data_IF_368547597747
#
_entry.id   IF_368547597747
#
_cell.length_a   1.000
_cell.length_b   1.000
_cell.length_c   1.000
_cell.angle_alpha   90.00
_cell.angle_beta   90.00
_cell.angle_gamma   90.00
#
_symmetry.space_group_name_H-M   'P 1'
#
loop_
_entity.id
_entity.type
_entity.pdbx_description
1 polymer ?
#
# COMPACT_ATOMS: atom_id res chain seq x y z
N UNK A 1 14.68 32.90 6.55
CA UNK A 1 13.86 31.67 7.24
C UNK A 1 14.90 30.59 7.39
N UNK A 2 15.05 29.63 8.15
CA UNK A 2 15.52 28.80 8.03
C UNK A 2 14.70 27.53 7.39
N UNK A 3 14.72 26.49 6.77
CA UNK A 3 13.82 25.61 6.57
C UNK A 3 13.29 24.53 7.60
N UNK A 4 14.50 24.45 8.83
CA UNK A 4 14.42 23.95 10.04
C UNK A 4 13.23 25.05 10.97
N UNK A 5 13.53 25.87 10.89
CA UNK A 5 12.40 27.01 11.61
C UNK A 5 10.75 26.45 10.83
N UNK A 6 11.05 26.69 9.73
CA UNK A 6 9.58 26.37 8.70
C UNK A 6 8.75 25.46 9.52
N UNK A 7 9.28 23.82 9.59
CA UNK A 7 9.22 23.19 9.97
C UNK A 7 9.40 22.16 11.38
N UNK A 8 9.47 23.10 12.11
CA UNK A 8 9.47 23.32 13.73
C UNK A 8 7.88 23.26 13.64
N UNK A 9 8.24 22.54 15.05
CA UNK A 9 6.86 22.19 16.12
C UNK A 9 6.43 23.85 16.14
N UNK A 10 5.06 24.60 15.79
CA UNK A 10 4.67 25.59 15.43
C UNK A 10 5.13 26.63 14.63
N UNK A 11 5.81 26.31 13.04
CA UNK A 11 6.22 26.74 12.09
C UNK A 11 4.86 26.76 10.83
N UNK A 12 5.39 27.55 10.52
CA UNK A 12 4.42 27.53 9.14
C UNK A 12 3.69 26.82 8.26
N UNK A 13 4.87 25.57 8.41
CA UNK A 13 5.03 23.87 7.84
C UNK A 13 4.65 22.89 8.99
N UNK A 14 4.29 22.95 10.37
CA UNK A 14 4.20 21.91 10.84
C UNK A 14 3.18 20.71 10.99
N UNK A 15 2.22 21.30 10.04
CA UNK A 15 1.28 20.44 9.93
C UNK A 15 2.22 19.32 8.74
N UNK A 16 3.34 19.90 7.76
CA UNK A 16 3.64 18.27 7.23
C UNK A 16 5.05 17.98 7.69
N UNK A 17 5.64 18.58 8.92
CA UNK A 17 6.46 17.73 9.68
C UNK A 17 5.93 16.90 10.61
N UNK A 18 4.85 16.87 11.19
CA UNK A 18 3.89 16.19 11.58
C UNK A 18 3.53 14.59 11.13
N UNK A 19 2.49 15.56 9.46
CA UNK A 19 2.31 13.82 8.51
C UNK A 19 3.61 13.15 8.52
N UNK A 20 4.51 13.97 7.36
CA UNK A 20 5.79 13.11 6.95
C UNK A 20 6.48 12.18 7.84
N UNK A 21 6.68 13.76 9.19
CA UNK A 21 7.61 12.65 10.21
C UNK A 21 7.24 11.60 10.72
N UNK A 22 5.91 12.23 11.46
CA UNK A 22 5.11 11.19 12.08
C UNK A 22 4.51 9.97 11.85
N UNK A 23 3.41 10.86 10.78
CA UNK A 23 2.56 9.79 10.71
C UNK A 23 3.06 8.71 9.40
N UNK A 24 4.07 9.18 8.44
CA UNK A 24 4.13 8.49 7.33
C UNK A 24 5.67 7.79 7.77
N UNK A 25 6.52 8.04 8.41
CA UNK A 25 8.15 7.68 8.30
C UNK A 25 8.46 7.01 10.34
N UNK A 26 7.23 7.81 10.87
CA UNK A 26 7.58 7.39 12.61
C UNK A 26 8.90 8.07 12.93
N UNK A 27 9.33 9.02 12.35
CA UNK A 27 10.78 9.96 12.72
C UNK A 27 10.40 11.28 13.27
N UNK A 28 10.61 12.27 13.60
CA UNK A 28 11.49 13.42 13.41
C UNK A 28 12.03 13.64 12.34
N UNK A 29 11.39 14.52 11.32
CA UNK A 29 11.96 15.79 10.22
C UNK A 29 12.80 16.42 10.99
N UNK A 30 13.80 16.01 10.19
CA UNK A 30 15.80 16.77 10.58
C UNK A 30 15.89 17.24 8.94
N UNK A 31 16.50 18.48 9.31
CA UNK A 31 16.94 19.06 7.77
C UNK A 31 18.44 19.59 7.94
N UNK A 32 19.46 18.56 7.51
CA UNK A 32 20.70 18.94 7.37
C UNK A 32 21.16 19.90 5.89
N UNK A 33 22.51 20.49 6.50
CA UNK A 33 22.99 21.32 4.99
C UNK A 33 24.53 20.24 5.01
N UNK A 34 24.28 19.85 4.29
CA UNK A 34 25.64 18.94 3.39
C UNK A 34 26.00 19.33 2.02
N UNK A 35 27.32 19.20 2.01
CA UNK A 35 27.74 19.60 0.41
C UNK A 35 27.31 18.78 -0.56
N UNK A 36 27.26 19.31 -1.82
CA UNK A 36 26.64 18.49 -2.73
C UNK A 36 27.37 17.01 -2.95
N UNK A 37 28.92 17.41 -2.93
CA UNK A 37 30.01 16.03 -3.24
C UNK A 37 29.65 15.10 -1.91
N UNK A 38 29.46 15.65 -1.02
CA UNK A 38 28.91 14.43 0.30
C UNK A 38 27.61 13.75 0.70
N UNK A 39 26.70 14.24 -0.61
CA UNK A 39 25.76 13.83 -0.27
C UNK A 39 25.48 12.95 -1.29
N UNK A 40 24.99 11.33 -1.23
CA UNK A 40 24.84 10.13 -1.51
C UNK A 40 23.49 10.31 -1.91
N UNK A 41 23.47 9.75 -3.34
CA UNK A 41 22.62 9.65 -4.10
C UNK A 41 21.45 7.99 -3.21
N UNK A 42 20.75 8.61 -2.65
CA UNK A 42 19.72 6.80 -2.07
C UNK A 42 18.94 6.37 -3.25
N UNK A 43 19.16 5.95 -4.57
CA UNK A 43 18.02 5.18 -4.99
C UNK A 43 18.12 4.21 -5.04
N UNK A 44 17.25 3.41 -3.94
CA UNK A 44 16.78 2.11 -3.58
C UNK A 44 15.88 1.93 -5.05
N UNK A 45 15.84 1.39 -6.20
CA UNK A 45 14.79 1.46 -7.42
C UNK A 45 14.81 -0.35 -6.85
N UNK A 46 13.88 -1.07 -6.73
CA UNK A 46 13.16 -1.99 -7.15
C UNK A 46 12.27 -2.47 -8.01
N UNK A 47 13.23 -3.30 -8.81
CA UNK A 47 12.11 -3.30 -10.24
C UNK A 47 10.72 -4.09 -9.76
N UNK A 48 9.59 -3.13 -10.11
CA UNK A 48 8.27 -3.34 -9.71
C UNK A 48 7.71 -3.86 -11.13
N UNK A 49 7.49 -5.09 -11.14
CA UNK A 49 6.91 -5.25 -12.53
C UNK A 49 7.82 -6.06 -14.08
N UNK A 50 7.14 -6.48 -14.58
CA UNK A 50 8.08 -7.36 -15.63
C UNK A 50 8.72 -8.74 -15.47
N UNK A 51 7.73 -9.75 -14.71
CA UNK A 51 8.05 -10.79 -13.97
C UNK A 51 6.64 -11.45 -14.67
N UNK A 52 6.91 -11.96 -15.57
CA UNK A 52 5.63 -12.53 -16.56
C UNK A 52 5.31 -13.99 -16.11
N UNK A 53 6.26 -14.51 -15.78
CA UNK A 53 6.70 -15.99 -15.45
C UNK A 53 5.48 -16.48 -14.26
N UNK A 54 5.11 -17.94 -14.37
CA UNK A 54 4.41 -18.29 -12.93
C UNK A 54 2.94 -18.06 -12.98
N UNK A 55 2.48 -17.79 -12.15
CA UNK A 55 0.89 -17.46 -11.51
C UNK A 55 1.05 -16.97 -10.72
N UNK A 56 0.13 -15.74 -10.95
CA UNK A 56 0.12 -14.23 -10.24
C UNK A 56 -1.09 -13.82 -10.35
N UNK A 57 -1.30 -13.13 -8.87
CA UNK A 57 -2.82 -12.27 -8.73
C UNK A 57 -1.93 -11.11 -8.74
N UNK A 58 -2.96 -10.25 -9.96
CA UNK A 58 -2.57 -8.74 -9.92
C UNK A 58 -4.18 -8.14 -9.16
N UNK A 59 -4.16 -7.08 -8.32
CA UNK A 59 -5.44 -6.43 -7.93
C UNK A 59 -5.38 -4.72 -7.90
N UNK A 60 -6.42 -4.46 -7.81
CA UNK A 60 -6.66 -2.83 -7.60
C UNK A 60 -7.55 -2.43 -6.72
N UNK A 61 -7.05 -1.61 -5.84
CA UNK A 61 -8.19 -1.04 -5.37
C UNK A 61 -8.60 0.49 -5.29
N UNK A 62 -9.34 0.85 -5.71
CA UNK A 62 -10.19 1.75 -5.85
C UNK A 62 -11.45 2.60 -5.24
N UNK A 63 -11.56 3.26 -5.36
CA UNK A 63 -12.74 4.03 -4.29
C UNK A 63 -14.79 3.58 -4.68
N UNK A 64 -14.90 2.81 -5.77
CA UNK A 64 -15.88 2.62 -6.06
C UNK A 64 -15.95 1.22 -6.46
N UNK A 65 -14.97 0.38 -6.99
CA UNK A 65 -15.09 -0.53 -7.63
C UNK A 65 -13.48 -1.18 -6.87
N UNK A 66 -13.12 -2.69 -6.88
CA UNK A 66 -11.71 -3.49 -6.57
C UNK A 66 -11.70 -4.80 -7.48
N UNK A 67 -10.37 -4.35 -8.19
CA UNK A 67 -10.02 -5.41 -9.43
C UNK A 67 -9.68 -6.21 -8.97
N UNK A 68 -9.91 -7.11 -9.63
CA UNK A 68 -8.49 -8.70 -9.42
C UNK A 68 -8.20 -9.65 -10.62
N UNK A 69 -7.26 -9.71 -10.52
CA UNK A 69 -6.64 -10.79 -12.24
C UNK A 69 -5.58 -11.81 -11.65
N UNK A 70 -5.82 -13.14 -12.32
CA UNK A 70 -4.83 -14.07 -12.34
C UNK A 70 -4.44 -14.22 -13.71
N UNK A 71 -3.42 -14.57 -13.42
CA UNK A 71 -2.26 -14.21 -15.01
C UNK A 71 -1.25 -15.48 -14.75
N UNK A 72 -1.29 -16.43 -15.67
CA UNK A 72 -0.15 -17.37 -15.74
C UNK A 72 0.31 -17.32 -16.74
N UNK A 73 1.82 -17.41 -17.23
CA UNK A 73 2.95 -17.14 -17.98
C UNK A 73 2.44 -15.83 -18.72
N UNK A 74 2.56 -14.55 -18.29
CA UNK A 74 2.12 -13.74 -18.61
C UNK A 74 0.27 -13.25 -19.13
N UNK A 75 -0.27 -14.29 -19.33
CA UNK A 75 -1.75 -14.60 -20.24
C UNK A 75 -2.71 -14.20 -18.63
N UNK A 76 -3.82 -13.47 -18.89
CA UNK A 76 -4.55 -13.27 -17.71
C UNK A 76 -5.60 -14.32 -18.56
N UNK A 77 -5.74 -15.20 -16.98
CA UNK A 77 -6.88 -16.45 -16.98
C UNK A 77 -7.98 -15.64 -16.71
N UNK A 78 -7.92 -15.12 -16.05
CA UNK A 78 -9.45 -14.47 -15.31
C UNK A 78 -9.01 -12.80 -14.88
N UNK A 79 -10.28 -12.06 -14.72
CA UNK A 79 -10.46 -10.82 -14.12
C UNK A 79 -11.96 -10.44 -13.89
N UNK A 80 -12.50 -9.66 -12.58
CA UNK A 80 -13.23 -9.46 -12.40
C UNK A 80 -12.89 -7.87 -11.44
N UNK A 81 -14.50 -7.30 -11.75
CA UNK A 81 -14.24 -6.00 -10.79
C UNK A 81 -15.34 -6.26 -10.53
N UNK A 82 -15.17 -5.56 -8.85
CA UNK A 82 -16.69 -5.23 -7.96
C UNK A 82 -16.69 -4.22 -7.54
N UNK A 83 -18.19 -3.74 -7.76
CA UNK A 83 -18.43 -3.04 -6.73
C UNK A 83 -18.39 -2.92 -5.21
N UNK A 84 -18.04 -1.73 -4.30
CA UNK A 84 -17.86 -1.64 -3.32
C UNK A 84 -17.87 -0.26 -2.84
N UNK A 85 -17.81 -0.04 -1.51
CA UNK A 85 -17.94 1.50 -1.15
C UNK A 85 -16.95 1.33 0.83
N UNK A 86 -15.82 1.61 0.02
CA UNK A 86 -14.84 2.04 1.54
C UNK A 86 -14.78 2.85 2.11
N UNK A 87 -15.11 3.96 1.56
CA UNK A 87 -14.83 5.60 1.93
C UNK A 87 -15.81 5.57 3.50
N UNK A 88 -17.08 4.95 3.51
CA UNK A 88 -17.66 5.76 4.49
C UNK A 88 -17.66 4.38 5.87
N UNK A 89 -17.08 3.21 5.38
CA UNK A 89 -17.00 2.00 6.61
C UNK A 89 -15.75 2.49 7.55
N UNK A 90 -16.76 1.82 9.10
CA UNK A 90 -15.99 2.19 10.12
C UNK A 90 -15.69 1.15 10.89
N UNK A 91 -15.83 -0.43 10.45
CA UNK A 91 -15.65 -1.40 10.67
C UNK A 91 -14.05 -1.98 9.68
N UNK A 92 -13.41 -1.97 10.08
CA UNK A 92 -11.71 -2.46 9.08
C UNK A 92 -12.00 -4.10 8.30
N UNK A 93 -12.68 -5.05 9.42
CA UNK A 93 -13.43 -5.82 8.74
C UNK A 93 -13.98 -5.81 7.29
N UNK A 94 -14.42 -4.72 7.13
CA UNK A 94 -15.53 -4.40 5.43
C UNK A 94 -14.08 -4.84 4.69
N UNK A 95 -13.18 -3.96 4.60
CA UNK A 95 -12.03 -3.41 3.66
C UNK A 95 -11.39 -5.23 4.20
N UNK A 96 -10.75 -5.51 5.20
CA UNK A 96 -9.94 -7.22 5.10
C UNK A 96 -11.04 -8.13 4.34
N UNK A 97 -11.74 -8.43 4.17
CA UNK A 97 -12.83 -9.01 3.75
C UNK A 97 -12.63 -8.91 2.60
N UNK A 98 -13.50 -8.17 1.68
CA UNK A 98 -13.05 -7.42 0.35
C UNK A 98 -11.72 -7.36 -0.17
N UNK A 99 -11.15 -6.75 0.34
CA UNK A 99 -9.16 -7.38 -0.17
C UNK A 99 -9.26 -9.07 -0.41
N UNK A 100 -9.75 -9.68 0.64
CA UNK A 100 -9.38 -10.64 0.80
C UNK A 100 -10.38 -12.05 -0.14
N UNK A 101 -11.51 -11.48 -0.33
CA UNK A 101 -12.69 -11.86 -1.56
C UNK A 101 -11.88 -11.40 -2.91
N UNK A 102 -11.43 -10.65 -2.97
CA UNK A 102 -10.77 -10.81 -4.70
C UNK A 102 -9.73 -11.70 -4.82
N UNK A 103 -8.89 -11.49 -3.98
CA UNK A 103 -7.43 -12.19 -3.84
C UNK A 103 -7.90 -13.92 -3.85
N UNK A 104 -9.02 -13.95 -3.43
CA UNK A 104 -9.38 -15.66 -3.07
C UNK A 104 -9.90 -16.30 -4.80
N UNK A 105 -10.98 -14.72 -5.14
CA UNK A 105 -11.36 -15.10 -6.83
C UNK A 105 -10.21 -15.30 -7.97
N UNK A 106 -9.40 -14.65 -7.16
CA UNK A 106 -8.38 -14.81 -8.67
C UNK A 106 -7.63 -16.02 -8.38
N UNK A 107 -7.01 -16.40 -6.92
CA UNK A 107 -6.51 -17.60 -6.73
C UNK A 107 -7.10 -18.62 -6.84
N UNK A 108 -8.52 -18.58 -7.27
CA UNK A 108 -9.41 -19.94 -7.53
C UNK A 108 -9.65 -20.53 -9.05
N UNK A 109 -8.46 -19.70 -10.04
CA UNK A 109 -8.28 -19.72 -11.25
C UNK A 109 -6.78 -20.15 -11.58
N UNK A 110 -5.77 -20.39 -10.40
CA UNK A 110 -4.64 -20.46 -10.91
C UNK A 110 -4.26 -22.20 -9.90
N UNK A 111 -3.63 -23.11 -10.50
CA UNK A 111 -3.37 -24.30 -9.76
C UNK A 111 -2.39 -23.74 -8.33
N UNK A 112 -1.46 -22.89 -8.37
CA UNK A 112 -0.79 -22.12 -7.32
C UNK A 112 -0.58 -20.53 -7.31
N UNK A 113 0.06 -20.31 -6.11
CA UNK A 113 -0.10 -18.07 -6.79
C UNK A 113 1.76 -18.55 -5.75
N UNK A 114 2.12 -17.90 -7.11
CA UNK A 114 3.52 -17.41 -7.01
C UNK A 114 4.28 -16.21 -6.59
N UNK A 115 3.11 -15.12 -7.01
CA UNK A 115 3.02 -13.78 -6.43
C UNK A 115 2.36 -13.03 -6.35
N UNK A 116 2.65 -11.69 -5.46
CA UNK A 116 0.88 -11.39 -5.45
C UNK A 116 1.42 -9.34 -5.95
N UNK A 117 0.73 -8.56 -6.55
CA UNK A 117 1.00 -7.10 -6.98
C UNK A 117 -0.42 -6.58 -7.04
N UNK A 118 -0.42 -5.59 -6.41
CA UNK A 118 -1.54 -4.59 -6.22
C UNK A 118 -1.06 -2.84 -6.30
N UNK A 119 -2.26 -2.73 -6.43
CA UNK A 119 -2.34 -0.74 -6.07
C UNK A 119 -3.48 -0.62 -5.60
N UNK A 120 -3.14 0.45 -4.72
CA UNK A 120 -4.19 1.35 -4.32
C UNK A 120 -3.99 2.70 -3.85
N UNK A 121 -5.14 3.42 -3.94
CA UNK A 121 -4.72 4.83 -3.31
C UNK A 121 -4.59 5.22 -1.84
N UNK A 122 -3.11 5.93 -1.85
CA UNK A 122 -2.51 5.80 -0.16
C UNK A 122 -1.26 6.29 -0.41
N UNK A 123 -0.55 5.96 0.83
CA UNK A 123 0.76 5.85 0.93
C UNK A 123 1.36 4.58 1.68
N UNK A 124 2.20 3.49 1.23
CA UNK A 124 2.85 2.87 1.52
C UNK A 124 4.16 2.51 1.50
N UNK A 125 4.38 2.32 2.68
CA UNK A 125 5.78 1.78 3.43
C UNK A 125 5.87 0.51 3.67
N UNK A 126 7.00 -0.07 3.00
CA UNK A 126 7.14 -1.77 3.13
C UNK A 126 5.88 -2.57 3.09
N UNK A 127 5.08 -2.18 2.71
CA UNK A 127 3.64 -3.08 2.15
C UNK A 127 2.16 -2.58 3.38
N UNK A 128 3.07 -1.48 4.14
CA UNK A 128 2.04 -0.89 5.58
C UNK A 128 1.53 0.32 4.95
N UNK A 129 0.21 0.29 4.90
CA UNK A 129 -0.57 1.27 5.09
C UNK A 129 -0.01 2.53 6.06
N UNK A 130 -0.03 3.80 5.09
CA UNK A 130 0.69 5.26 6.09
C UNK A 130 -0.24 5.95 6.37
N UNK A 131 -0.91 6.21 5.24
CA UNK A 131 -2.50 6.80 4.72
C UNK A 131 -2.91 6.65 3.93
N UNK A 132 -3.98 6.53 3.33
CA UNK A 132 -5.21 6.03 2.14
C UNK A 132 -6.37 6.37 2.34
N UNK A 133 -7.19 6.77 1.67
CA UNK A 133 -8.04 7.39 1.30
C UNK A 133 -9.69 6.48 1.41
N UNK A 134 -8.81 5.44 1.16
CA UNK A 134 -9.68 4.34 1.17
C UNK A 134 -10.37 4.09 2.27
N UNK A 135 -9.50 4.77 3.43
CA UNK A 135 -9.66 4.05 4.82
C UNK A 135 -10.24 4.99 5.43
N UNK A 136 -10.95 6.19 5.27
CA UNK A 136 -10.83 7.48 5.89
C UNK A 136 -11.90 7.70 6.94
N UNK A 137 -12.92 6.34 6.66
CA UNK A 137 -14.11 6.29 7.47
C UNK A 137 -13.91 5.32 9.01
N UNK A 138 -12.38 5.03 8.94
CA UNK A 138 -12.16 4.35 9.89
C UNK A 138 -11.43 4.77 11.28
N UNK A 139 -12.05 4.86 12.35
CA UNK A 139 -11.29 5.82 13.26
C UNK A 139 -9.61 5.10 13.96
N UNK A 140 -8.81 6.51 13.98
CA UNK A 140 -7.78 6.35 14.37
C UNK A 140 -7.06 5.39 14.96
N UNK A 141 -7.62 5.13 16.32
CA UNK A 141 -7.32 4.00 17.09
C UNK A 141 -7.32 2.66 16.41
N UNK A 142 -8.72 2.11 15.30
CA UNK A 142 -9.07 1.29 14.76
C UNK A 142 -7.74 0.96 13.48
N UNK A 143 -7.24 2.48 12.84
CA UNK A 143 -6.68 2.38 12.00
C UNK A 143 -5.05 1.53 12.07
N UNK A 144 -4.47 2.30 13.56
CA UNK A 144 -3.34 1.55 13.87
C UNK A 144 -3.14 0.13 14.03
N UNK A 145 -4.39 -0.53 14.79
CA UNK A 145 -4.42 -1.88 14.97
C UNK A 145 -4.86 -2.63 14.15
N UNK A 146 -5.61 -2.23 13.14
CA UNK A 146 -5.89 -3.04 11.86
C UNK A 146 -5.77 -2.91 10.60
N UNK A 147 -5.75 -1.19 10.47
CA UNK A 147 -5.67 -0.99 9.07
C UNK A 147 -3.68 -1.06 8.71
N UNK A 148 -3.30 -0.54 9.24
CA UNK A 148 -2.02 -0.11 8.77
C UNK A 148 -1.10 -2.06 8.01
N UNK A 149 -1.23 -2.86 9.10
CA UNK A 149 -0.99 -4.44 8.36
C UNK A 149 -2.12 -4.77 7.48
N UNK A 150 -2.94 -4.45 7.36
CA UNK A 150 -4.15 -5.16 6.53
C UNK A 150 -3.80 -5.77 5.38
N UNK A 151 -2.62 -5.34 4.68
CA UNK A 151 -2.32 -6.32 3.31
C UNK A 151 -1.70 -7.79 3.75
N UNK A 152 -0.47 -7.77 4.77
CA UNK A 152 0.14 -8.60 5.53
C UNK A 152 -0.82 -9.68 6.51
N UNK A 153 -1.43 -9.04 7.14
CA UNK A 153 -2.76 -10.23 7.52
C UNK A 153 -3.97 -10.52 6.21
N UNK A 154 -3.97 -10.30 5.14
CA UNK A 154 -4.35 -10.91 4.48
C UNK A 154 -3.11 -11.80 3.44
N UNK A 155 -2.19 -11.76 3.77
CA UNK A 155 -1.48 -12.74 2.91
C UNK A 155 -0.98 -13.56 4.23
N UNK A 156 -0.70 -13.36 5.54
CA UNK A 156 -1.18 -14.51 6.45
C UNK A 156 -2.17 -15.25 6.37
N UNK A 157 -3.43 -14.61 6.21
CA UNK A 157 -4.89 -15.51 6.56
C UNK A 157 -4.83 -16.31 4.84
N UNK A 158 -4.06 -16.32 3.99
CA UNK A 158 -4.28 -16.87 2.55
C UNK A 158 -3.10 -17.79 2.94
N UNK A 159 -2.28 -17.51 3.89
CA UNK A 159 -0.98 -18.89 3.78
C UNK A 159 0.00 -18.03 2.73
N UNK A 160 0.16 -16.79 2.10
CA UNK A 160 0.97 -16.26 1.15
C UNK A 160 2.03 -15.50 1.84
N UNK A 161 2.14 -15.20 3.25
CA UNK A 161 2.51 -14.14 3.55
C UNK A 161 4.67 -14.93 3.25
N UNK A 162 4.77 -15.64 2.57
CA UNK A 162 6.08 -16.47 2.57
C UNK A 162 6.56 -16.23 0.80
N UNK A 163 5.70 -15.77 -0.17
CA UNK A 163 5.23 -15.60 -1.10
C UNK A 163 6.06 -14.28 -1.58
N UNK A 164 6.66 -13.64 -2.69
CA UNK A 164 6.88 -12.39 -3.40
C UNK A 164 5.51 -11.48 -3.18
N UNK A 165 5.19 -10.53 -2.57
CA UNK A 165 4.38 -9.89 -2.62
C UNK A 165 4.53 -8.27 -2.89
N UNK A 166 3.83 -6.88 -3.31
CA UNK A 166 4.01 -6.01 -3.21
C UNK A 166 2.28 -5.33 -3.05
N UNK A 167 2.37 -3.96 -2.26
CA UNK A 167 1.19 -2.93 -2.65
C UNK A 167 1.84 -1.19 -2.86
N UNK A 168 1.59 -1.16 -4.05
CA UNK A 168 2.10 0.74 -4.47
C UNK A 168 1.17 1.40 -4.42
N UNK A 169 1.45 2.73 -4.53
CA UNK A 169 0.44 3.82 -4.82
C UNK A 169 -0.03 3.32 -6.36
N UNK A 170 -1.23 3.33 -6.73
CA UNK A 170 -2.05 3.90 -7.98
C UNK A 170 -1.15 4.44 -8.89
N UNK A 171 -0.31 5.60 -8.27
CA UNK A 171 0.26 7.08 -9.07
C UNK A 171 1.71 5.95 -9.96
N UNK A 172 2.19 5.18 -8.91
CA UNK A 172 3.35 4.86 -9.30
C UNK A 172 3.84 3.15 -10.03
N UNK A 173 2.50 3.04 -10.76
CA UNK A 173 2.19 2.04 -11.60
C UNK A 173 2.59 2.14 -12.92
#
# INVERSE_FOLDING_TARGET
ESLQTRYAEGGDRAFDCEFMGRKLFFKALNFTSTPIEDSEEAAETSSLGRHLDGCRIGFDLGGSDRKAAAVIDGKVVFSEEIAWDPYFQSDPNYHFAGIRDSLQRAASHLPQVDAIGGSAAGVYVNNEVRAGSLFRGIPDDLFEDHVRRIFHRVMEAEGWADKPWDVVNDGDV
#
